data_IF_998230335518
#
_entry.id   IF_998230335518
#
_cell.length_a   1.000
_cell.length_b   1.000
_cell.length_c   1.000
_cell.angle_alpha   90.00
_cell.angle_beta   90.00
_cell.angle_gamma   90.00
#
_symmetry.space_group_name_H-M   'P 1'
#
loop_
_entity.id
_entity.type
_entity.pdbx_description
1 polymer ?
#
# COMPACT_ATOMS: atom_id res chain seq x y z
N UNK A 1 -10.92 13.75 -4.05
CA UNK A 1 -9.92 12.74 -4.10
C UNK A 1 -8.96 13.07 -5.25
N UNK A 2 -7.18 13.73 -5.00
CA UNK A 2 -6.44 13.96 -5.70
C UNK A 2 -6.02 12.98 -6.50
N UNK A 3 -6.17 12.72 -7.66
CA UNK A 3 -5.42 11.69 -8.33
C UNK A 3 -4.13 11.76 -9.11
N UNK A 4 -2.90 11.64 -8.04
CA UNK A 4 -1.51 11.58 -8.97
C UNK A 4 -1.29 10.59 -9.27
N UNK A 5 -0.90 10.85 -10.91
CA UNK A 5 -0.79 9.42 -11.79
C UNK A 5 1.02 8.97 -11.30
N UNK A 6 0.97 7.94 -10.07
CA UNK A 6 2.05 7.39 -10.09
C UNK A 6 1.80 5.77 -10.84
N UNK A 7 2.82 5.42 -11.17
CA UNK A 7 2.92 4.03 -12.07
C UNK A 7 4.14 3.40 -11.30
N UNK A 8 3.34 1.94 -10.25
CA UNK A 8 4.06 0.72 -9.86
C UNK A 8 4.73 -0.17 -10.90
N UNK A 9 5.73 -0.49 -11.46
CA UNK A 9 6.14 -1.18 -12.47
C UNK A 9 6.16 -2.98 -11.52
N UNK A 10 5.73 -3.72 -11.83
CA UNK A 10 5.20 -4.93 -11.31
C UNK A 10 5.70 -5.74 -12.32
N UNK A 11 7.20 -6.88 -12.17
CA UNK A 11 7.69 -7.73 -13.29
C UNK A 11 6.79 -9.34 -12.64
N UNK A 12 7.20 -9.39 -11.55
CA UNK A 12 7.03 -10.75 -10.66
C UNK A 12 5.28 -11.08 -10.67
N UNK A 13 4.54 -10.02 -10.65
CA UNK A 13 3.28 -10.31 -10.25
C UNK A 13 3.34 -10.28 -8.64
N UNK A 14 4.25 -9.56 -8.17
CA UNK A 14 3.62 -10.07 -6.48
C UNK A 14 3.99 -8.45 -6.20
N UNK A 15 3.10 -7.70 -5.35
CA UNK A 15 3.42 -6.68 -4.45
C UNK A 15 4.43 -6.64 -3.24
N UNK A 16 4.83 -5.81 -2.34
CA UNK A 16 5.64 -5.67 -1.33
C UNK A 16 5.89 -4.69 -0.92
N UNK A 17 5.65 -4.40 0.55
CA UNK A 17 5.89 -3.30 1.41
C UNK A 17 6.55 -3.50 2.76
N UNK A 18 7.30 -2.46 3.26
CA UNK A 18 8.19 -2.20 4.10
C UNK A 18 8.38 -0.92 4.53
N UNK A 19 8.81 -0.67 5.98
CA UNK A 19 9.84 0.31 6.33
C UNK A 19 11.18 0.89 5.72
N UNK A 20 11.25 1.87 4.92
CA UNK A 20 13.01 2.30 4.51
C UNK A 20 13.96 1.73 5.05
N UNK A 21 14.01 2.48 6.70
CA UNK A 21 14.81 2.51 7.34
C UNK A 21 14.92 1.00 8.35
N UNK A 22 13.79 0.24 8.46
CA UNK A 22 13.68 -1.38 8.91
C UNK A 22 13.53 -2.67 7.70
N UNK A 23 14.93 -2.67 6.93
CA UNK A 23 14.14 -3.38 5.72
C UNK A 23 13.98 -5.27 6.27
N UNK A 24 14.08 -5.83 7.72
CA UNK A 24 13.29 -6.83 8.09
C UNK A 24 11.68 -6.59 8.04
N UNK A 25 11.23 -5.36 8.21
CA UNK A 25 9.90 -5.43 8.31
C UNK A 25 9.26 -5.84 6.90
N UNK A 26 9.88 -6.20 5.93
CA UNK A 26 9.19 -6.68 4.59
C UNK A 26 8.53 -7.82 4.69
N UNK A 27 7.27 -7.03 3.86
CA UNK A 27 5.81 -8.11 3.57
C UNK A 27 5.81 -8.16 2.19
N UNK A 28 5.76 -9.59 1.41
CA UNK A 28 5.39 -10.01 0.18
C UNK A 28 3.66 -10.08 0.57
N UNK A 29 2.93 -9.80 -0.29
CA UNK A 29 1.29 -9.92 -0.27
C UNK A 29 1.29 -10.97 -1.13
N UNK A 30 0.20 -11.83 -0.19
CA UNK A 30 0.06 -13.45 -0.99
C UNK A 30 -0.74 -13.49 -2.11
N UNK A 31 -1.75 -12.51 -2.57
CA UNK A 31 -2.52 -12.86 -3.86
C UNK A 31 -1.36 -12.18 -4.99
N UNK A 32 -1.21 -12.96 -5.78
CA UNK A 32 -0.66 -12.30 -6.83
C UNK A 32 -1.33 -11.40 -8.14
N UNK A 33 -0.85 -10.44 -8.57
CA UNK A 33 -1.71 -9.56 -9.32
C UNK A 33 -1.29 -9.28 -10.81
N UNK A 34 -0.40 -10.40 -11.10
CA UNK A 34 0.04 -10.46 -12.39
C UNK A 34 1.26 -9.57 -13.17
N UNK A 35 2.12 -9.48 -13.62
CA UNK A 35 2.78 -8.53 -14.47
C UNK A 35 2.43 -7.14 -14.86
N UNK A 36 2.65 -6.28 -14.77
CA UNK A 36 2.10 -4.88 -15.65
C UNK A 36 2.42 -3.01 -15.27
N UNK A 37 2.03 -2.37 -15.63
CA UNK A 37 2.02 -0.86 -14.96
C UNK A 37 0.74 -0.53 -14.11
N UNK A 38 1.15 -0.52 -12.73
CA UNK A 38 -0.17 0.22 -11.88
C UNK A 38 -0.52 1.20 -11.86
N UNK A 39 -1.87 1.43 -11.64
CA UNK A 39 -2.01 3.17 -11.29
C UNK A 39 -1.83 3.05 -9.93
N UNK A 40 -1.24 3.93 -9.00
CA UNK A 40 -1.59 4.24 -7.61
C UNK A 40 -2.48 5.65 -7.46
N UNK A 41 -3.53 5.36 -7.23
CA UNK A 41 -4.10 6.56 -6.43
C UNK A 41 -4.20 6.77 -4.98
N UNK A 42 -4.03 8.34 -4.59
CA UNK A 42 -4.05 8.85 -3.32
C UNK A 42 -5.68 9.26 -2.58
N UNK A 43 -5.82 8.62 -1.95
CA UNK A 43 -6.60 9.72 -0.95
C UNK A 43 -6.30 10.44 0.35
N UNK A 44 -6.38 11.80 -0.25
CA UNK A 44 -5.44 12.71 1.13
C UNK A 44 -6.59 13.49 1.64
N UNK A 45 -6.59 12.86 3.06
CA UNK A 45 -7.06 13.63 4.16
C UNK A 45 -6.81 14.92 4.64
N UNK A 46 -7.74 16.28 4.58
CA UNK A 46 -7.43 17.15 5.25
C UNK A 46 -7.76 17.72 6.39
N UNK A 47 -7.01 18.22 7.51
CA UNK A 47 -7.20 18.71 9.20
C UNK A 47 -6.69 20.28 9.07
N UNK A 48 -7.89 20.82 9.13
CA UNK A 48 -7.37 22.62 9.12
C UNK A 48 -6.73 22.32 8.32
N UNK A 49 -5.37 23.39 7.77
CA UNK A 49 -4.11 23.58 7.02
C UNK A 49 -3.49 22.01 6.46
N UNK A 50 -4.00 21.10 7.46
CA UNK A 50 -2.66 19.91 7.14
C UNK A 50 -3.41 19.10 6.19
N UNK A 51 -2.51 18.68 5.53
CA UNK A 51 -2.91 17.19 4.17
C UNK A 51 -2.07 16.17 5.09
N UNK A 52 -3.21 14.71 4.99
CA UNK A 52 -1.81 13.10 5.18
C UNK A 52 -2.80 12.62 4.37
N UNK A 53 -1.79 11.66 3.94
CA UNK A 53 -2.20 10.60 3.45
C UNK A 53 -3.02 9.47 3.88
N UNK A 54 -4.74 9.54 3.58
CA UNK A 54 -5.17 8.64 4.68
C UNK A 54 -5.23 7.45 3.97
N UNK A 55 -4.93 7.07 2.82
CA UNK A 55 -4.79 5.76 1.86
C UNK A 55 -4.10 5.74 0.52
N UNK A 56 -3.80 4.33 0.08
CA UNK A 56 -3.29 4.56 -1.58
C UNK A 56 -4.44 3.51 -1.83
N UNK A 57 -4.80 3.47 -3.40
CA UNK A 57 -5.18 2.14 -3.98
C UNK A 57 -4.44 2.16 -5.03
N UNK A 58 -4.82 0.82 -5.39
CA UNK A 58 -4.08 0.15 -6.71
C UNK A 58 -4.70 -0.37 -7.41
N UNK A 59 -5.08 0.36 -8.47
CA UNK A 59 -6.14 -0.95 -9.33
C UNK A 59 -5.03 -1.90 -10.07
N UNK A 60 -5.31 -3.06 -9.82
CA UNK A 60 -4.76 -4.26 -10.32
C UNK A 60 -5.38 -5.52 -11.46
N UNK A 61 -6.75 -5.07 -11.64
CA UNK A 61 -8.03 -5.65 -12.02
C UNK A 61 -8.90 -4.78 -12.74
N UNK A 62 -9.65 -5.19 -13.76
CA UNK A 62 -10.65 -4.51 -14.45
C UNK A 62 -12.34 -5.45 -13.92
N UNK A 63 -12.28 -6.54 -13.61
CA UNK A 63 -13.19 -7.04 -12.79
C UNK A 63 -14.42 -6.42 -12.09
N UNK A 64 -15.67 -6.26 -11.98
CA UNK A 64 -16.29 -5.89 -10.63
C UNK A 64 -16.04 -6.34 -9.66
N UNK A 65 -16.17 -5.61 -8.27
CA UNK A 65 -15.73 -5.61 -7.24
C UNK A 65 -16.93 -6.40 -6.83
N UNK A 66 -16.92 -7.73 -6.34
CA UNK A 66 -18.17 -8.79 -5.62
C UNK A 66 -17.43 -8.67 -4.18
N UNK A 67 -16.62 -8.26 -3.19
CA UNK A 67 -16.10 -8.00 -1.82
C UNK A 67 -14.69 -7.57 -1.36
N UNK A 68 -14.71 -7.15 -0.21
CA UNK A 68 -13.69 -6.56 0.40
C UNK A 68 -13.79 -7.71 1.67
N UNK A 69 -12.09 -7.96 1.28
CA UNK A 69 -11.26 -8.90 2.26
C UNK A 69 -9.77 -8.47 2.82
N UNK A 70 -9.35 -9.06 4.24
CA UNK A 70 -8.27 -8.36 4.73
C UNK A 70 -7.24 -8.67 3.75
N UNK A 71 -5.89 -7.86 3.22
CA UNK A 71 -4.91 -8.04 2.90
C UNK A 71 -4.05 -9.35 3.87
N UNK A 72 -3.39 -10.32 3.18
CA UNK A 72 -2.43 -11.23 3.56
C UNK A 72 -0.77 -10.98 3.44
N UNK A 73 -0.09 -11.53 4.44
CA UNK A 73 1.12 -11.75 3.67
C UNK A 73 1.86 -12.84 3.80
N UNK A 74 2.28 -13.20 2.16
CA UNK A 74 3.18 -14.74 1.78
C UNK A 74 3.25 -15.38 3.12
N UNK A 75 3.49 -16.87 3.67
CA UNK A 75 3.48 -16.86 4.63
C UNK A 75 3.33 -17.28 5.91
N UNK A 76 1.79 -16.24 5.79
CA UNK A 76 1.27 -15.90 7.49
C UNK A 76 0.07 -16.90 7.23
N UNK A 77 -0.80 -17.23 8.29
CA UNK A 77 -1.67 -18.07 8.55
C UNK A 77 -3.07 -16.50 8.43
N UNK A 78 -3.63 -17.02 8.12
CA UNK A 78 -5.23 -16.58 8.46
C UNK A 78 -5.69 -15.84 9.79
N UNK A 79 -5.83 -14.44 9.83
CA UNK A 79 -5.84 -13.92 10.84
C UNK A 79 -7.26 -14.79 11.24
N UNK A 80 -7.79 -15.11 13.03
CA UNK A 80 -8.56 -15.88 13.25
C UNK A 80 -9.52 -14.46 14.19
N UNK A 81 -9.33 -13.30 14.62
CA UNK A 81 -10.07 -12.20 14.87
C UNK A 81 -9.26 -10.77 14.35
N UNK A 82 -10.65 -9.36 14.63
CA UNK A 82 -10.21 -8.74 14.00
C UNK A 82 -8.72 -7.59 14.48
N UNK A 83 -8.47 -8.19 15.62
CA UNK A 83 -7.45 -7.74 16.18
C UNK A 83 -6.19 -8.84 15.99
N UNK A 84 -6.00 -9.41 15.27
CA UNK A 84 -4.93 -10.33 14.88
C UNK A 84 -4.75 -9.46 12.96
N UNK A 85 -5.41 -8.31 12.48
CA UNK A 85 -5.09 -8.60 11.15
C UNK A 85 -4.16 -7.69 11.00
N UNK A 86 -3.42 -8.25 9.61
CA UNK A 86 -1.61 -8.05 9.74
C UNK A 86 -1.83 -6.77 9.12
N UNK A 87 -0.70 -6.21 9.79
CA UNK A 87 -0.08 -4.33 9.91
C UNK A 87 1.41 -4.73 9.43
N UNK A 88 1.50 -3.41 8.70
CA UNK A 88 3.32 -3.46 8.72
C UNK A 88 3.24 -2.42 9.62
N UNK A 89 4.71 -2.31 10.37
CA UNK A 89 4.55 -1.27 11.69
C UNK A 89 5.59 -0.19 10.91
N UNK A 90 5.97 1.12 10.95
CA UNK A 90 6.54 1.91 10.26
C UNK A 90 7.31 2.84 11.24
N UNK A 91 8.12 3.21 11.40
CA UNK A 91 8.69 3.71 12.32
C UNK A 91 9.66 4.88 11.88
N UNK A 92 10.05 5.09 10.47
CA UNK A 92 10.87 6.03 9.51
C UNK A 92 9.67 7.44 9.12
N UNK A 93 8.26 6.97 9.47
CA UNK A 93 7.03 7.91 8.45
C UNK A 93 6.88 7.27 7.21
N UNK A 94 7.60 6.42 6.65
CA UNK A 94 7.70 6.22 5.53
C UNK A 94 7.05 5.01 5.13
N UNK A 95 6.04 4.35 4.42
CA UNK A 95 6.14 3.13 4.26
C UNK A 95 6.17 3.21 2.32
N UNK A 96 7.08 2.42 1.54
CA UNK A 96 8.30 1.68 0.74
C UNK A 96 6.71 0.61 -0.03
N UNK A 97 6.42 0.68 -1.08
CA UNK A 97 5.89 0.07 -1.79
C UNK A 97 6.17 -0.58 -3.24
N UNK A 98 6.76 -2.25 -3.92
CA UNK A 98 7.42 -2.30 -4.84
C UNK A 98 7.16 -3.71 -5.26
N UNK A 99 7.92 -4.00 -6.16
CA UNK A 99 7.85 -5.07 -7.03
C UNK A 99 8.37 -6.31 -5.75
N UNK A 100 7.62 -7.43 -5.56
CA UNK A 100 8.16 -8.21 -4.30
C UNK A 100 9.32 -9.51 -4.66
N UNK A 101 9.75 -9.55 -6.23
CA UNK A 101 10.40 -10.33 -6.84
C UNK A 101 11.42 -10.87 -5.80
N UNK A 102 12.12 -9.89 -5.29
CA UNK A 102 13.40 -10.28 -4.55
C UNK A 102 14.18 -9.80 -3.22
N UNK A 103 12.59 -9.72 -2.78
CA UNK A 103 12.39 -9.29 -1.01
C UNK A 103 12.82 -8.44 -0.97
N UNK A 104 13.03 -7.35 0.32
CA UNK A 104 13.75 -6.29 0.31
C UNK A 104 15.09 -5.76 -0.29
N UNK A 105 15.14 -4.50 -0.61
CA UNK A 105 16.49 -4.26 -1.35
C UNK A 105 17.63 -3.49 0.04
N UNK A 106 17.31 -3.64 0.98
CA UNK A 106 18.06 -2.93 2.05
C UNK A 106 17.29 -2.11 2.16
N UNK A 107 18.17 -1.23 3.05
CA UNK A 107 17.74 0.00 3.66
C UNK A 107 17.94 1.44 2.36
N UNK A 108 16.53 1.77 2.53
CA UNK A 108 16.45 2.49 1.42
C UNK A 108 16.17 4.08 2.21
N UNK A 109 17.31 5.32 1.52
CA UNK A 109 17.26 6.60 1.86
C UNK A 109 16.40 7.51 0.88
N UNK A 110 15.25 7.86 2.13
CA UNK A 110 14.17 9.11 1.68
C UNK A 110 14.89 10.27 1.12
N UNK A 111 14.85 10.83 0.01
CA UNK A 111 15.25 12.34 0.25
C UNK A 111 14.36 13.66 1.20
N UNK A 112 14.60 14.25 1.80
CA UNK A 112 13.73 15.06 2.18
C UNK A 112 12.71 15.60 1.70
N UNK A 113 11.55 15.28 1.94
CA UNK A 113 10.21 16.18 1.58
C UNK A 113 9.45 16.35 2.59
N UNK A 114 8.27 16.98 1.95
CA UNK A 114 7.40 17.85 2.64
C UNK A 114 6.09 17.45 1.72
N UNK A 115 4.92 17.63 2.81
CA UNK A 115 3.71 17.08 1.94
C UNK A 115 3.05 16.07 2.06
N UNK A 116 2.08 15.37 1.26
CA UNK A 116 1.48 14.12 0.51
C UNK A 116 2.06 13.24 -0.33
N UNK A 117 2.42 14.03 -1.44
CA UNK A 117 3.05 13.54 -2.36
C UNK A 117 3.96 12.25 -2.14
N UNK A 118 3.66 11.19 -2.85
CA UNK A 118 5.00 10.21 -2.62
C UNK A 118 6.19 10.17 -3.77
N UNK A 119 7.10 9.55 -3.20
CA UNK A 119 8.63 9.50 -4.08
C UNK A 119 8.69 8.50 -4.90
N UNK A 120 9.28 8.53 -6.19
CA UNK A 120 9.23 7.47 -6.88
C UNK A 120 11.10 7.56 -7.00
N UNK A 121 11.22 5.96 -6.14
CA UNK A 121 12.88 5.40 -5.75
C UNK A 121 13.47 4.69 -6.74
N UNK A 122 14.34 5.17 -7.20
CA UNK A 122 14.91 3.90 -8.42
C UNK A 122 15.89 3.23 -7.33
N UNK A 123 15.75 2.00 -7.37
CA UNK A 123 16.32 0.90 -6.31
C UNK A 123 17.73 0.00 -7.51
N UNK A 124 18.87 0.11 -6.67
CA UNK A 124 20.24 -0.89 -7.22
C UNK A 124 19.77 -2.47 -8.01
N UNK A 125 18.77 -2.60 -7.84
CA UNK A 125 18.75 -3.84 -8.25
C UNK A 125 17.84 -3.90 -9.51
N UNK A 126 17.46 -2.48 -10.02
CA UNK A 126 16.57 -1.94 -11.44
C UNK A 126 15.40 -2.52 -11.28
N UNK A 127 14.31 -2.33 -9.79
CA UNK A 127 13.36 -2.19 -9.09
C UNK A 127 12.77 -0.65 -9.13
N UNK A 128 11.62 -0.46 -9.35
CA UNK A 128 10.98 1.07 -8.58
C UNK A 128 10.67 1.07 -7.54
N UNK A 129 10.66 1.76 -6.96
CA UNK A 129 9.33 1.59 -5.40
C UNK A 129 8.75 2.96 -5.25
N UNK A 130 7.74 3.19 -4.45
CA UNK A 130 6.91 4.46 -4.14
C UNK A 130 7.44 4.28 -2.69
N UNK A 131 8.05 5.41 -2.04
CA UNK A 131 8.12 5.93 -1.03
C UNK A 131 6.48 6.98 -0.61
N UNK A 132 5.85 6.12 0.59
CA UNK A 132 4.93 6.87 0.53
C UNK A 132 4.63 7.83 2.39
N UNK A 133 4.79 8.92 2.15
CA UNK A 133 4.76 9.80 3.16
C UNK A 133 3.63 9.26 4.59
N UNK A 134 3.49 8.43 5.32
CA UNK A 134 2.45 8.09 6.63
C UNK A 134 2.38 8.07 7.33
N UNK A 135 3.35 8.61 7.99
CA UNK A 135 3.36 8.98 9.60
C UNK A 135 4.03 7.57 10.20
N UNK A 136 4.27 7.63 11.76
CA UNK A 136 4.40 6.42 12.48
C UNK A 136 2.97 5.60 12.20
N UNK A 137 2.95 4.58 12.92
CA UNK A 137 2.08 3.61 12.94
C UNK A 137 2.17 2.00 12.28
N UNK A 138 0.95 1.73 12.33
CA UNK A 138 1.09 0.08 11.96
C UNK A 138 -0.36 0.15 10.89
N UNK A 139 0.24 0.31 9.80
CA UNK A 139 -1.11 0.33 8.63
C UNK A 139 -1.36 -1.14 8.29
N UNK A 140 -2.60 -1.58 8.01
CA UNK A 140 -3.62 -2.08 7.44
C UNK A 140 -3.64 -2.12 5.88
N UNK A 141 -4.11 -3.38 5.34
CA UNK A 141 -4.16 -3.11 4.13
C UNK A 141 -5.16 -4.28 3.28
N UNK A 142 -6.07 -4.02 2.45
CA UNK A 142 -7.17 -4.66 2.02
C UNK A 142 -7.25 -4.93 0.80
N UNK A 143 -7.74 -6.11 -0.13
CA UNK A 143 -8.05 -6.66 -1.42
C UNK A 143 -9.91 -6.40 -1.72
N UNK A 144 -9.66 -5.79 -2.27
CA UNK A 144 -11.01 -5.37 -3.30
C UNK A 144 -10.87 -7.00 -4.65
N UNK A 145 -12.00 -8.02 -4.49
CA UNK A 145 -11.70 -9.36 -5.37
C UNK A 145 -13.27 -9.46 -6.52
N UNK A 146 -12.87 -9.95 -7.06
CA UNK A 146 -14.15 -10.00 -8.11
C UNK A 146 -14.84 -11.82 -7.46
N UNK A 147 -15.86 -11.92 -8.51
CA UNK A 147 -16.04 -13.40 -8.22
C UNK A 147 -15.97 -14.17 -8.11
N UNK A 148 -14.48 -14.74 -8.86
CA UNK A 148 -13.54 -15.62 -8.78
C UNK A 148 -12.61 -15.54 -7.67
N UNK A 149 -13.09 -14.53 -7.03
CA UNK A 149 -11.42 -14.54 -5.67
C UNK A 149 -10.47 -14.18 -5.91
N UNK A 150 -10.42 -13.42 -7.49
CA UNK A 150 -9.29 -12.35 -7.86
C UNK A 150 -8.95 -11.25 -7.32
N UNK A 151 -7.56 -10.73 -7.39
CA UNK A 151 -7.27 -9.15 -6.56
C UNK A 151 -8.12 -8.51 -7.95
N UNK A 152 -8.60 -7.52 -7.20
CA UNK A 152 -9.30 -5.99 -8.49
C UNK A 152 -8.66 -4.61 -7.95
N UNK A 153 -8.23 -4.54 -6.60
CA UNK A 153 -7.45 -3.30 -6.05
C UNK A 153 -7.11 -3.53 -4.80
N UNK A 154 -5.73 -3.14 -4.46
CA UNK A 154 -5.52 -3.43 -3.17
C UNK A 154 -5.56 -1.66 -2.43
N UNK A 155 -5.95 -1.42 -1.13
CA UNK A 155 -5.79 -0.38 -0.30
C UNK A 155 -4.93 -1.00 0.40
N UNK A 156 -4.54 0.21 0.97
CA UNK A 156 -3.17 0.58 2.25
C UNK A 156 -4.06 1.69 3.13
N UNK A 157 -4.27 1.35 4.29
CA UNK A 157 -4.89 2.76 4.98
C UNK A 157 -4.32 3.08 6.33
N UNK A 158 -3.67 4.30 5.89
CA UNK A 158 -3.39 4.83 7.08
C UNK A 158 -3.92 5.28 8.76
N UNK A 159 -4.88 5.00 8.82
CA UNK A 159 -5.57 5.20 9.52
C UNK A 159 -6.13 6.39 9.98
N UNK A 160 -6.09 7.45 9.51
CA UNK A 160 -5.91 8.65 9.13
C UNK A 160 -7.74 9.05 9.40
N UNK A 161 -8.15 8.22 8.49
CA UNK A 161 -9.83 8.61 8.96
C UNK A 161 -10.27 7.39 9.55
N UNK A 162 -11.70 7.77 10.41
CA UNK A 162 -12.38 6.87 11.17
C UNK A 162 -13.26 5.88 10.11
N UNK A 163 -13.80 4.62 10.55
CA UNK A 163 -14.89 4.56 9.41
C UNK A 163 -16.43 5.10 9.16
N UNK A 164 -16.38 5.91 10.26
CA UNK A 164 -17.52 6.98 10.18
C UNK A 164 -17.08 7.91 9.23
N UNK A 165 -15.88 8.23 8.98
CA UNK A 165 -15.40 9.51 7.96
C UNK A 165 -15.37 8.50 6.57
N UNK A 166 -14.76 7.46 6.30
CA UNK A 166 -14.98 6.29 5.00
C UNK A 166 -16.18 6.69 4.97
N UNK A 167 -17.56 6.20 5.35
CA UNK A 167 -18.71 6.10 5.23
C UNK A 167 -19.56 7.59 4.95
N UNK A 168 -18.92 9.15 5.16
CA UNK A 168 -19.84 9.94 5.13
C UNK A 168 -18.83 10.20 3.69
N UNK A 169 -18.42 9.73 3.29
CA UNK A 169 -17.84 10.18 2.11
C UNK A 169 -18.35 9.76 0.50
N UNK A 170 -19.10 8.47 1.00
CA UNK A 170 -19.40 7.71 -0.40
C UNK A 170 -20.80 7.93 -0.57
N UNK A 171 -21.28 9.13 -0.61
CA UNK A 171 -22.38 10.04 -1.02
C UNK A 171 -22.07 11.31 -1.94
#
# INVERSE_FOLDING_TARGET
VRMLPLQLPVTSGGLGVFDPGAPKSFRAFDRPVGAGQFRVMLSVARSGDKERLAAIVIHVGRPPIAKWTVAHYRGQKMPKSADQLPRVAVTTGWLVLLDARDGAPGVVAIPPHTGVTPLEIPLTDGRRALALPCGTGEFAAYWAVDGADKPVCLVIDFDVLTQKDWKSKAT
#
